data_IF_074677903968
#
_entry.id   IF_074677903968
#
_cell.length_a   1.000
_cell.length_b   1.000
_cell.length_c   1.000
_cell.angle_alpha   90.00
_cell.angle_beta   90.00
_cell.angle_gamma   90.00
#
_symmetry.space_group_name_H-M   'P 1'
#
loop_
_entity.id
_entity.type
_entity.pdbx_description
1 polymer ?
#
# COMPACT_ATOMS: atom_id res chain seq x y z
N UNK A 1 -15.15 -23.97 15.15
CA UNK A 1 -13.99 -23.84 13.63
C UNK A 1 -14.99 -23.15 12.55
N UNK A 2 -16.38 -23.55 12.79
CA UNK A 2 -17.19 -23.09 11.37
C UNK A 2 -17.18 -21.27 11.58
N UNK A 3 -17.45 -20.94 12.78
CA UNK A 3 -17.82 -19.44 12.35
C UNK A 3 -16.41 -18.80 12.27
N UNK A 4 -15.52 -19.29 12.43
CA UNK A 4 -13.95 -18.37 12.37
C UNK A 4 -13.56 -18.31 10.84
N UNK A 5 -13.85 -19.40 10.31
CA UNK A 5 -13.84 -19.64 8.45
C UNK A 5 -14.85 -18.99 7.77
N UNK A 6 -16.26 -18.32 8.36
CA UNK A 6 -17.23 -17.42 7.53
C UNK A 6 -17.07 -16.14 8.17
N UNK A 7 -16.02 -15.95 9.22
CA UNK A 7 -15.71 -14.25 9.82
C UNK A 7 -14.27 -13.91 8.64
N UNK A 8 -13.61 -15.55 8.12
CA UNK A 8 -12.55 -15.01 7.58
C UNK A 8 -12.67 -14.81 6.19
N UNK A 9 -13.74 -15.20 5.53
CA UNK A 9 -14.09 -15.16 4.16
C UNK A 9 -14.61 -13.87 4.46
N UNK A 10 -15.60 -13.44 5.39
CA UNK A 10 -16.37 -12.19 5.49
C UNK A 10 -15.25 -11.16 5.34
N UNK A 11 -14.18 -11.22 6.20
CA UNK A 11 -13.04 -10.06 6.11
C UNK A 11 -12.58 -9.88 5.16
N UNK A 12 -12.54 -11.08 4.27
CA UNK A 12 -11.43 -11.08 3.22
C UNK A 12 -12.30 -10.43 1.85
N UNK A 13 -13.48 -10.76 1.85
CA UNK A 13 -14.59 -10.27 0.89
C UNK A 13 -14.78 -8.14 1.10
N UNK A 14 -14.75 -8.35 2.41
CA UNK A 14 -14.79 -6.30 2.61
C UNK A 14 -13.92 -6.39 2.37
N UNK A 15 -12.36 -6.32 2.63
CA UNK A 15 -10.89 -5.92 2.43
C UNK A 15 -11.11 -5.40 0.54
N UNK A 16 -11.30 -6.72 -0.14
CA UNK A 16 -11.35 -7.06 -1.61
C UNK A 16 -12.43 -5.72 -2.26
N UNK A 17 -13.40 -5.96 -1.19
CA UNK A 17 -14.42 -5.06 -1.84
C UNK A 17 -14.43 -3.39 -2.06
N UNK A 18 -14.01 -3.18 -0.31
CA UNK A 18 -13.59 -1.71 -0.06
C UNK A 18 -12.39 -1.17 -1.17
N UNK A 19 -11.09 -2.38 -1.00
CA UNK A 19 -10.18 -1.58 -2.40
C UNK A 19 -10.95 -1.23 -3.82
N UNK A 20 -11.85 -2.52 -4.37
CA UNK A 20 -12.16 -2.22 -5.30
C UNK A 20 -13.29 -1.41 -5.43
N UNK A 21 -13.82 -0.55 -4.66
CA UNK A 21 -14.94 0.66 -4.59
C UNK A 21 -13.72 1.50 -4.27
N UNK A 22 -12.87 1.38 -3.89
CA UNK A 22 -11.84 3.26 -4.11
C UNK A 22 -10.43 3.58 -4.62
N UNK A 23 -10.18 1.93 -5.28
CA UNK A 23 -9.03 2.10 -6.11
C UNK A 23 -10.11 3.16 -7.32
N UNK A 24 -11.35 2.55 -7.64
CA UNK A 24 -12.05 3.69 -8.37
C UNK A 24 -11.68 5.18 -8.67
N UNK A 25 -11.75 5.38 -7.34
CA UNK A 25 -12.14 6.85 -6.68
C UNK A 25 -10.66 7.79 -6.68
N UNK A 26 -10.72 8.25 -7.84
CA UNK A 26 -9.69 9.37 -7.88
C UNK A 26 -8.95 9.77 -7.01
N UNK A 27 -7.63 10.51 -6.67
CA UNK A 27 -7.19 11.18 -5.54
C UNK A 27 -7.38 12.84 -5.94
N UNK A 28 -7.66 13.65 -5.24
CA UNK A 28 -7.34 15.06 -5.56
C UNK A 28 -6.31 15.47 -6.52
N UNK A 29 -5.24 15.08 -6.13
CA UNK A 29 -3.76 15.42 -6.65
C UNK A 29 -3.62 14.33 -8.42
N UNK A 30 -4.29 13.72 -8.56
CA UNK A 30 -4.61 12.26 -9.80
C UNK A 30 -2.73 11.61 -9.86
N UNK A 31 -2.30 11.58 -8.25
CA UNK A 31 -1.37 11.03 -8.48
C UNK A 31 -1.17 9.71 -7.67
N UNK A 32 -0.28 8.72 -8.89
CA UNK A 32 -0.33 7.76 -8.72
C UNK A 32 0.44 7.11 -6.85
N UNK A 33 -0.10 5.54 -7.12
CA UNK A 33 0.94 5.25 -5.77
C UNK A 33 2.45 5.02 -5.65
N UNK A 34 3.11 4.82 -7.00
CA UNK A 34 4.04 5.01 -6.89
C UNK A 34 4.89 6.73 -6.55
N UNK A 35 3.99 7.76 -7.47
CA UNK A 35 4.63 9.38 -6.85
C UNK A 35 4.53 9.51 -5.63
N UNK A 36 3.12 8.84 -4.69
CA UNK A 36 3.04 8.86 -3.87
C UNK A 36 4.23 8.79 -2.63
N UNK A 37 4.61 7.69 -2.64
CA UNK A 37 5.57 6.56 -2.10
C UNK A 37 6.80 7.35 -2.30
N UNK A 38 7.27 8.17 -3.26
CA UNK A 38 8.24 9.07 -3.87
C UNK A 38 8.39 10.27 -2.66
N UNK A 39 7.13 11.33 -2.31
CA UNK A 39 6.86 12.17 -1.99
C UNK A 39 7.07 11.73 -0.34
N UNK A 40 6.57 10.85 -0.01
CA UNK A 40 6.61 10.50 1.47
C UNK A 40 7.57 10.29 1.93
N UNK A 41 8.19 8.93 0.79
CA UNK A 41 9.63 8.40 1.30
C UNK A 41 10.96 9.96 1.93
N UNK A 42 10.48 10.89 0.65
CA UNK A 42 11.47 12.11 0.60
C UNK A 42 10.58 12.64 1.69
N UNK A 43 9.69 13.03 2.48
CA UNK A 43 8.99 14.14 3.25
C UNK A 43 9.69 13.54 4.60
N UNK A 44 9.82 12.15 5.03
CA UNK A 44 9.90 11.60 6.26
C UNK A 44 11.83 11.43 6.11
N UNK A 45 12.58 11.43 4.95
CA UNK A 45 13.85 11.45 4.88
C UNK A 45 14.39 10.16 4.79
N UNK A 46 13.12 8.86 4.07
CA UNK A 46 13.64 7.93 3.79
C UNK A 46 14.68 7.62 2.63
N UNK A 47 15.45 8.13 2.43
CA UNK A 47 16.28 7.75 1.02
C UNK A 47 16.93 6.54 0.37
N UNK A 48 17.06 5.48 1.41
CA UNK A 48 17.07 4.44 1.43
C UNK A 48 16.44 3.45 1.27
N UNK A 49 15.18 3.80 1.39
CA UNK A 49 14.44 2.81 1.00
C UNK A 49 13.31 3.26 -0.93
N UNK A 50 14.15 1.76 -1.02
CA UNK A 50 13.85 1.35 -2.71
C UNK A 50 12.35 1.26 -2.95
N UNK A 51 11.94 1.68 -4.13
CA UNK A 51 10.46 1.08 -4.48
C UNK A 51 10.75 0.41 -5.62
N UNK A 52 9.70 -1.20 -5.30
CA UNK A 52 9.97 -1.86 -6.22
C UNK A 52 8.59 -2.43 -6.81
N UNK A 53 8.35 -2.78 -8.21
CA UNK A 53 6.92 -2.92 -8.67
C UNK A 53 7.04 -4.84 -7.82
N UNK A 54 5.87 -5.55 -7.68
CA UNK A 54 5.56 -6.87 -7.57
C UNK A 54 4.23 -7.23 -7.99
N UNK A 55 4.53 -8.89 -8.65
CA UNK A 55 3.23 -9.08 -8.95
C UNK A 55 1.81 -9.60 -8.29
N UNK A 56 0.96 -9.51 -9.24
CA UNK A 56 -0.62 -10.02 -8.06
C UNK A 56 -1.14 -8.35 -8.15
N UNK A 57 -2.09 -8.81 -7.00
CA UNK A 57 -2.59 -7.45 -6.00
C UNK A 57 -3.00 -7.87 -4.81
N UNK A 58 -2.86 -6.62 -4.19
CA UNK A 58 -2.98 -6.23 -2.48
C UNK A 58 -1.85 -7.40 -2.22
N UNK A 59 -0.55 -7.35 -2.75
CA UNK A 59 0.60 -7.69 -2.38
C UNK A 59 1.80 -6.64 -1.58
N UNK A 60 1.33 -5.37 -1.78
CA UNK A 60 1.91 -4.05 -0.94
C UNK A 60 2.39 -4.47 0.07
N UNK A 61 3.67 -3.98 0.70
CA UNK A 61 4.54 -4.34 1.53
C UNK A 61 5.86 -3.28 1.78
N UNK A 62 5.82 -2.87 2.95
CA UNK A 62 7.58 -2.84 3.18
C UNK A 62 8.08 -3.63 3.65
N UNK A 63 9.28 -3.75 3.44
CA UNK A 63 10.15 -4.89 3.39
C UNK A 63 11.53 -4.47 4.31
N UNK A 64 11.89 -4.82 5.87
CA UNK A 64 12.55 -3.92 6.66
C UNK A 64 13.83 -3.97 6.30
N UNK A 65 13.84 -5.81 6.13
CA UNK A 65 15.42 -6.57 5.96
C UNK A 65 16.20 -5.75 5.04
N UNK A 66 15.11 -5.61 3.68
CA UNK A 66 15.95 -5.25 2.40
C UNK A 66 15.62 -3.50 2.20
N UNK A 67 14.90 -3.03 3.13
CA UNK A 67 14.49 -1.32 2.88
C UNK A 67 14.11 -1.36 1.65
N UNK A 68 13.04 -2.41 1.45
CA UNK A 68 12.40 -1.95 0.18
C UNK A 68 10.96 -1.80 0.57
N UNK A 69 10.22 -1.22 -0.14
CA UNK A 69 8.75 -0.50 -0.62
C UNK A 69 8.28 -1.43 -1.75
N UNK A 70 7.55 -2.51 -1.41
CA UNK A 70 7.04 -3.15 -3.02
C UNK A 70 5.34 -2.87 -2.93
N UNK A 71 5.33 -2.35 -4.49
CA UNK A 71 3.88 -2.30 -4.40
C UNK A 71 3.55 -2.66 -5.90
N UNK A 72 1.90 -3.18 -5.79
CA UNK A 72 1.59 -4.30 -7.08
C UNK A 72 0.66 -2.97 -7.86
N UNK A 73 1.15 -3.65 -9.77
CA UNK A 73 0.64 -2.96 -10.18
C UNK A 73 -0.40 -1.69 -9.85
N UNK A 74 -1.74 -2.68 -9.61
CA UNK A 74 -2.88 -1.54 -8.90
C UNK A 74 -2.99 -0.47 -8.18
N UNK A 75 -1.92 -0.75 -7.30
CA UNK A 75 -1.70 0.83 -6.43
C UNK A 75 -0.45 1.54 -7.09
N UNK A 76 0.48 1.07 -7.78
CA UNK A 76 1.43 1.77 -8.37
C UNK A 76 1.16 2.86 -9.33
N UNK A 77 0.45 2.23 -10.03
CA UNK A 77 -0.32 2.82 -11.47
C UNK A 77 -1.36 3.52 -11.23
N UNK A 78 -2.04 3.66 -9.91
CA UNK A 78 -3.19 3.71 -9.91
C UNK A 78 -3.76 5.14 -9.20
N UNK A 79 -4.00 6.04 -10.24
CA UNK A 79 -4.01 7.44 -9.36
C UNK A 79 -4.96 7.62 -8.19
N UNK A 80 -5.52 6.93 -7.43
CA UNK A 80 -6.74 6.41 -6.55
C UNK A 80 -6.50 7.09 -4.76
N UNK A 81 -7.43 7.04 -4.12
CA UNK A 81 -7.61 6.87 -2.91
C UNK A 81 -7.31 5.59 -2.13
N UNK A 82 -7.70 4.60 -2.84
CA UNK A 82 -6.74 3.45 -2.41
C UNK A 82 -5.81 3.12 -2.28
N UNK A 83 -4.84 4.05 -3.48
CA UNK A 83 -3.49 3.52 -3.48
C UNK A 83 -2.54 4.82 -2.51
N UNK A 84 -2.93 5.76 -2.39
CA UNK A 84 -2.81 6.73 -1.54
C UNK A 84 -2.64 6.08 0.02
N UNK A 85 -4.04 5.37 0.26
CA UNK A 85 -4.17 5.12 1.46
C UNK A 85 -2.79 3.83 2.17
N UNK A 86 -2.80 3.01 0.94
CA UNK A 86 -1.93 1.84 0.93
C UNK A 86 -0.42 2.16 1.33
N UNK A 87 -0.56 3.09 0.25
CA UNK A 87 1.23 3.81 0.21
C UNK A 87 1.46 4.35 1.68
N UNK A 88 0.84 5.20 2.00
CA UNK A 88 0.84 5.87 3.20
C UNK A 88 0.94 4.84 4.80
N UNK A 89 0.18 3.81 4.66
CA UNK A 89 0.23 2.79 6.19
C UNK A 89 1.54 1.92 5.58
N UNK A 90 2.12 1.69 4.39
CA UNK A 90 3.11 1.20 3.88
C UNK A 90 4.67 2.42 4.06
N UNK A 91 4.77 3.38 3.93
CA UNK A 91 5.49 4.21 4.56
C UNK A 91 6.07 4.34 5.94
N UNK A 92 4.26 3.90 6.72
CA UNK A 92 4.44 4.34 8.63
C UNK A 92 5.21 3.59 8.69
N UNK A 93 4.88 2.21 8.45
CA UNK A 93 6.36 0.77 8.26
C UNK A 93 7.45 1.01 8.50
N UNK A 94 7.74 1.73 7.33
CA UNK A 94 9.11 2.67 7.09
C UNK A 94 9.67 2.98 7.76
N UNK A 95 8.77 4.27 8.26
CA UNK A 95 8.89 5.41 9.50
C UNK A 95 9.94 4.67 10.35
N UNK A 96 8.51 3.95 11.00
CA UNK A 96 8.35 3.02 12.32
C UNK A 96 9.75 2.30 12.73
N UNK A 97 10.23 1.53 11.57
CA UNK A 97 11.63 0.81 11.12
C UNK A 97 12.72 1.58 11.41
N UNK A 98 12.45 3.30 10.64
CA UNK A 98 13.98 3.95 11.49
C UNK A 98 14.13 4.61 12.55
N UNK A 99 13.02 4.82 13.24
CA UNK A 99 13.03 4.98 14.39
C UNK A 99 13.36 3.53 15.58
N UNK A 100 13.14 2.78 15.34
CA UNK A 100 13.71 1.57 15.95
C UNK A 100 15.22 1.54 16.18
#
# INVERSE_FOLDING_TARGET
MLPALIFMFYAQAKVNSTFNKYSKVANSKRMTGAEAAEVLLRANRLNNVRVEGVKGRLGDHYDPSKKVLRLSPAVANTPSVAALGIVAHEVGHAVQDQTR
#
